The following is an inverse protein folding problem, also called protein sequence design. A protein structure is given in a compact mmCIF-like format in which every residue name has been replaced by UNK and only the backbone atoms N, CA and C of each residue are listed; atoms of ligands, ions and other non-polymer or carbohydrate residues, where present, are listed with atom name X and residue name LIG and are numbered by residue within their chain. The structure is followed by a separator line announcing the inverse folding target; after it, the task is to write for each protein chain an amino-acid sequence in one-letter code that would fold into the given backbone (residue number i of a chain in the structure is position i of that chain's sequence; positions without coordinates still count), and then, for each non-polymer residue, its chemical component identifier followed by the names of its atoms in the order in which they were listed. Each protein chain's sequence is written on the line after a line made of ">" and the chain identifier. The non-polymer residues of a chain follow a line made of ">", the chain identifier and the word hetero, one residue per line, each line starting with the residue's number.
data_IF_099538757920
#
_entry.id   IF_099538757920
#
_cell.length_a   1.000
_cell.length_b   1.000
_cell.length_c   1.000
_cell.angle_alpha   90.00
_cell.angle_beta   90.00
_cell.angle_gamma   90.00
#
_symmetry.space_group_name_H-M   'P 1'
#
loop_
_entity.id
_entity.type
_entity.pdbx_description
1 polymer ?
#
# COMPACT_ATOMS: atom_id res chain seq x y z
N UNK A 1 35.71 8.33 -14.36
CA UNK A 1 34.10 8.83 -14.69
C UNK A 1 33.52 7.64 -14.32
N UNK A 2 32.44 7.56 -13.33
CA UNK A 2 31.18 6.15 -12.78
C UNK A 2 30.06 6.43 -13.99
N UNK A 3 29.70 5.13 -14.65
CA UNK A 3 28.75 5.15 -16.00
C UNK A 3 27.46 4.47 -15.32
N UNK A 4 26.48 4.81 -15.08
CA UNK A 4 25.54 4.55 -14.98
C UNK A 4 24.39 4.14 -15.95
N UNK A 5 24.16 2.52 -16.59
CA UNK A 5 23.38 2.50 -17.72
C UNK A 5 22.31 1.54 -17.32
N UNK A 6 21.35 2.83 -17.21
CA UNK A 6 19.87 2.23 -16.93
C UNK A 6 19.54 1.44 -17.31
N UNK A 7 18.74 -0.02 -17.54
CA UNK A 7 17.95 -0.78 -17.66
C UNK A 7 16.59 -1.12 -17.28
N UNK A 8 16.05 -2.04 -17.94
CA UNK A 8 14.03 -2.15 -17.95
C UNK A 8 14.29 -3.08 -16.54
N UNK A 9 15.58 -4.25 -15.91
CA UNK A 9 14.84 -4.95 -15.41
C UNK A 9 16.69 -4.97 -14.50
N UNK A 10 17.69 -4.85 -14.99
CA UNK A 10 19.17 -5.01 -14.29
C UNK A 10 19.66 -4.20 -14.93
N UNK A 11 20.36 -3.17 -14.67
CA UNK A 11 21.65 -2.31 -14.97
C UNK A 11 22.81 -2.13 -14.98
N UNK A 12 23.65 -1.34 -15.31
CA UNK A 12 25.37 -1.50 -15.61
C UNK A 12 25.56 -0.75 -14.65
N UNK A 13 26.81 -1.01 -14.01
CA UNK A 13 27.54 0.13 -13.43
C UNK A 13 28.92 -0.03 -13.68
N UNK A 14 29.49 1.12 -14.45
CA UNK A 14 31.08 1.03 -14.99
C UNK A 14 31.49 2.07 -13.74
N UNK A 15 33.05 1.78 -14.36
CA UNK A 15 34.30 2.71 -13.66
C UNK A 15 34.28 2.70 -12.06
N UNK A 16 33.58 1.92 -11.20
CA UNK A 16 33.78 1.58 -9.89
C UNK A 16 35.14 1.00 -9.34
N UNK A 17 35.74 1.96 -8.41
CA UNK A 17 36.70 1.38 -8.00
C UNK A 17 36.53 -0.17 -7.00
N UNK A 18 37.67 -0.91 -6.52
CA UNK A 18 37.42 -2.05 -5.81
C UNK A 18 36.97 -1.53 -4.49
N UNK A 19 37.15 -0.38 -3.65
CA UNK A 19 36.90 0.08 -2.48
C UNK A 19 35.23 0.04 -2.87
N UNK A 20 34.65 1.21 -3.85
CA UNK A 20 33.45 1.60 -4.03
C UNK A 20 32.63 0.79 -4.61
N UNK A 21 33.14 -0.42 -5.19
CA UNK A 21 32.95 -1.78 -5.38
C UNK A 21 32.50 -2.92 -3.97
N UNK A 22 33.62 -2.86 -3.00
CA UNK A 22 33.05 -3.08 -1.74
C UNK A 22 32.02 -2.77 -0.82
N UNK A 23 32.05 -1.18 -1.10
CA UNK A 23 31.12 -0.35 -0.32
C UNK A 23 29.33 -0.56 -0.73
N UNK A 24 29.33 -0.78 -1.84
CA UNK A 24 27.99 -0.56 -2.61
C UNK A 24 27.57 -2.48 -2.58
N UNK A 25 28.41 -3.24 -2.62
CA UNK A 25 27.93 -4.53 -2.33
C UNK A 25 27.80 -4.87 -1.34
N UNK A 26 28.42 -4.32 -0.51
CA UNK A 26 27.59 -4.67 1.13
C UNK A 26 26.71 -3.89 1.41
N UNK A 27 25.85 -3.18 1.12
CA UNK A 27 24.92 -2.31 1.05
C UNK A 27 23.37 -3.20 0.64
N UNK A 28 24.10 -3.43 -0.60
CA UNK A 28 22.82 -4.78 -1.74
C UNK A 28 22.95 -6.06 -1.55
N UNK A 29 23.86 -6.13 -0.17
CA UNK A 29 24.05 -7.68 0.62
C UNK A 29 22.92 -7.33 1.80
N UNK A 30 21.99 -8.16 1.47
CA UNK A 30 20.66 -7.84 3.04
C UNK A 30 20.64 -9.43 3.30
N UNK A 31 21.06 -9.68 5.06
CA UNK A 31 21.02 -11.02 5.86
C UNK A 31 19.84 -11.52 5.48
N UNK A 32 19.42 -12.29 5.23
CA UNK A 32 18.31 -13.05 5.46
C UNK A 32 17.76 -13.60 6.84
N UNK A 33 16.85 -13.18 7.69
CA UNK A 33 16.72 -13.78 9.30
C UNK A 33 16.10 -15.51 9.13
N UNK A 34 15.81 -15.96 8.07
CA UNK A 34 15.23 -17.61 8.47
C UNK A 34 16.67 -18.55 7.84
N UNK A 35 17.68 -17.74 7.35
CA UNK A 35 19.11 -18.23 7.37
C UNK A 35 19.71 -19.55 7.84
N UNK A 36 19.24 -19.74 9.31
CA UNK A 36 19.50 -20.82 10.51
C UNK A 36 18.56 -21.97 9.94
N UNK A 37 17.33 -21.93 9.37
CA UNK A 37 16.24 -22.99 8.93
C UNK A 37 17.43 -23.50 7.21
N UNK A 38 18.03 -22.32 7.01
CA UNK A 38 18.35 -23.01 5.56
C UNK A 38 19.12 -24.26 5.80
N UNK A 39 19.41 -25.45 4.92
CA UNK A 39 20.59 -26.39 4.73
C UNK A 39 22.02 -25.96 4.44
N UNK A 40 21.99 -25.06 3.36
CA UNK A 40 23.15 -23.98 2.89
C UNK A 40 23.82 -23.26 3.64
N UNK A 41 22.87 -22.57 5.20
CA UNK A 41 24.05 -21.60 5.49
C UNK A 41 24.22 -22.60 6.85
N UNK A 42 23.16 -23.67 7.13
CA UNK A 42 23.83 -24.75 8.23
C UNK A 42 24.95 -25.49 8.07
N UNK A 43 25.34 -25.70 6.56
CA UNK A 43 26.35 -26.84 5.74
C UNK A 43 27.85 -25.43 5.61
N UNK A 44 27.51 -24.27 5.76
CA UNK A 44 28.11 -23.00 5.75
C UNK A 44 28.58 -22.98 4.18
N UNK A 45 27.74 -23.11 3.36
CA UNK A 45 28.14 -23.13 1.34
C UNK A 45 27.56 -21.42 1.78
N UNK A 46 26.74 -21.32 2.52
CA UNK A 46 26.14 -19.71 1.88
C UNK A 46 26.53 -18.93 3.00
N UNK A 47 26.93 -17.78 3.19
CA UNK A 47 26.99 -16.74 4.42
C UNK A 47 25.98 -16.14 4.64
N UNK A 48 24.48 -16.38 4.57
CA UNK A 48 23.11 -16.07 4.81
C UNK A 48 22.71 -14.46 4.21
N UNK A 49 23.47 -14.22 3.25
CA UNK A 49 22.95 -12.86 2.53
C UNK A 49 22.55 -13.24 1.30
N UNK A 50 21.53 -12.56 1.02
CA UNK A 50 21.20 -12.39 -0.49
C UNK A 50 21.32 -11.40 -0.95
N UNK A 51 22.04 -12.03 -2.25
CA UNK A 51 22.72 -10.60 -2.98
C UNK A 51 21.75 -10.02 -4.25
N UNK A 52 21.37 -8.55 -4.18
CA UNK A 52 20.60 -8.04 -4.99
C UNK A 52 21.55 -7.12 -6.00
N UNK A 53 22.94 -8.05 -6.51
CA UNK A 53 23.73 -7.68 -7.30
C UNK A 53 24.31 -8.77 -8.32
N UNK A 54 25.04 -8.87 -9.15
CA UNK A 54 25.91 -9.75 -9.68
C UNK A 54 27.22 -8.87 -10.77
N UNK A 55 27.91 -9.71 -10.92
CA UNK A 55 28.80 -9.26 -11.87
C UNK A 55 28.98 -9.91 -13.38
N UNK A 56 29.65 -9.33 -14.27
CA UNK A 56 29.72 -9.06 -16.11
C UNK A 56 30.88 -8.71 -16.41
N UNK A 57 32.14 -9.43 -15.69
CA UNK A 57 33.50 -9.03 -15.16
C UNK A 57 33.59 -8.13 -14.60
N UNK A 58 34.41 -6.97 -15.14
CA UNK A 58 34.17 -6.05 -13.92
C UNK A 58 32.99 -5.03 -13.62
N UNK A 59 32.31 -5.29 -14.67
CA UNK A 59 30.80 -4.45 -14.15
C UNK A 59 29.95 -5.49 -13.27
N UNK A 60 29.77 -3.98 -12.56
CA UNK A 60 28.12 -4.28 -11.47
C UNK A 60 26.89 -4.49 -12.34
N UNK A 61 26.30 -5.32 -11.77
CA UNK A 61 25.14 -5.54 -12.52
C UNK A 61 23.99 -5.92 -11.33
N UNK A 62 23.06 -4.47 -11.30
CA UNK A 62 22.25 -4.60 -10.21
C UNK A 62 20.18 -4.15 -10.77
N UNK A 63 19.92 -4.76 -9.85
CA UNK A 63 18.09 -4.29 -10.29
C UNK A 63 17.81 -3.08 -10.42
N UNK A 64 17.23 -2.82 -11.17
CA UNK A 64 17.33 -0.57 -11.78
C UNK A 64 16.31 -0.26 -10.64
N UNK A 65 15.63 -1.01 -9.96
CA UNK A 65 14.37 -0.60 -9.10
C UNK A 65 15.77 -0.07 -7.59
N UNK A 66 16.79 -0.36 -7.45
CA UNK A 66 18.17 -0.32 -6.59
C UNK A 66 18.97 0.59 -6.91
N UNK A 67 19.26 1.29 -8.19
CA UNK A 67 20.39 1.90 -8.61
C UNK A 67 20.04 3.13 -7.93
N UNK A 68 18.91 3.58 -7.31
CA UNK A 68 18.81 4.75 -6.47
C UNK A 68 19.71 4.62 -5.20
N UNK A 69 20.12 4.07 -4.49
CA UNK A 69 21.19 3.37 -3.48
C UNK A 69 22.15 3.82 -3.85
N UNK A 70 22.56 3.36 -5.09
CA UNK A 70 24.19 3.02 -5.52
C UNK A 70 24.32 5.01 -6.38
N UNK A 71 23.12 5.97 -6.13
CA UNK A 71 22.74 7.23 -6.67
C UNK A 71 23.11 8.09 -5.44
N UNK A 72 22.29 7.46 -4.20
CA UNK A 72 22.77 8.27 -2.74
C UNK A 72 24.03 7.72 -2.11
N UNK A 73 24.54 6.76 -2.59
CA UNK A 73 25.89 6.61 -2.25
C UNK A 73 26.86 7.44 -2.77
N UNK A 74 27.03 7.45 -4.25
CA UNK A 74 27.94 8.68 -4.76
C UNK A 74 27.26 9.74 -4.58
N UNK A 75 26.40 10.12 -4.70
CA UNK A 75 25.92 11.71 -4.05
C UNK A 75 26.92 12.09 -2.85
N UNK A 76 26.29 11.32 -1.68
CA UNK A 76 26.76 11.24 -0.23
C UNK A 76 28.06 11.31 -0.13
N UNK A 77 29.11 10.73 -1.04
CA UNK A 77 30.53 11.18 -1.40
C UNK A 77 30.98 11.72 -2.39
N UNK A 78 30.08 12.51 -2.69
CA UNK A 78 30.52 13.70 -3.63
C UNK A 78 31.15 12.88 -5.10
N UNK A 79 30.69 12.19 -5.56
CA UNK A 79 31.85 11.25 -6.62
C UNK A 79 30.65 11.30 -7.81
N UNK A 80 31.48 11.78 -8.71
CA UNK A 80 30.59 12.09 -9.97
C UNK A 80 30.48 11.24 -10.67
N UNK A 81 28.90 11.11 -11.37
CA UNK A 81 28.43 10.29 -12.31
C UNK A 81 27.53 10.73 -13.67
N UNK A 82 27.98 9.65 -14.46
CA UNK A 82 27.11 9.88 -15.69
C UNK A 82 25.88 8.93 -15.93
N UNK A 83 25.01 9.36 -16.22
CA UNK A 83 23.70 8.83 -16.93
C UNK A 83 22.93 9.15 -18.07
N UNK A 84 22.86 8.56 -19.02
CA UNK A 84 22.44 8.55 -20.53
C UNK A 84 20.92 8.66 -20.34
N UNK A 85 20.38 8.69 -19.52
CA UNK A 85 18.94 8.18 -19.44
C UNK A 85 18.42 10.06 -19.63
N UNK A 86 17.55 9.93 -20.86
CA UNK A 86 16.73 11.23 -21.07
C UNK A 86 15.23 11.01 -20.04
N UNK A 87 15.43 11.80 -19.22
CA UNK A 87 14.23 12.36 -18.00
C UNK A 87 13.17 12.47 -19.29
N UNK A 88 12.03 11.73 -18.76
CA UNK A 88 10.59 12.90 -19.75
C UNK A 88 10.99 14.34 -19.04
N UNK A 89 10.39 14.91 -19.87
CA UNK A 89 10.38 16.22 -19.90
C UNK A 89 10.11 16.91 -18.54
N UNK A 90 10.27 17.86 -17.82
CA UNK A 90 9.54 18.43 -16.90
C UNK A 90 8.56 19.19 -16.74
N UNK A 91 8.37 20.14 -17.71
CA UNK A 91 7.72 21.03 -17.87
C UNK A 91 6.23 20.42 -18.82
N UNK A 92 5.96 19.98 -19.13
CA UNK A 92 4.43 18.83 -19.41
C UNK A 92 3.30 19.47 -18.56
N UNK A 93 2.39 20.48 -19.04
CA UNK A 93 1.33 20.36 -18.78
C UNK A 93 0.63 18.77 -18.13
N UNK A 94 -0.23 18.76 -17.11
CA UNK A 94 -0.72 17.40 -17.03
C UNK A 94 -2.59 17.40 -17.18
N UNK A 95 -2.56 16.62 -18.17
CA UNK A 95 -3.64 16.90 -18.81
C UNK A 95 -4.73 16.41 -17.60
N UNK A 96 -5.81 16.97 -17.39
CA UNK A 96 -6.74 16.78 -16.56
C UNK A 96 -7.57 15.21 -17.43
N UNK A 97 -8.25 14.42 -17.02
CA UNK A 97 -9.27 13.48 -17.46
C UNK A 97 -10.00 14.02 -17.28
N UNK A 98 -11.19 13.32 -18.05
CA UNK A 98 -12.86 13.40 -18.11
C UNK A 98 -13.19 13.48 -16.48
N UNK A 99 -13.78 14.54 -16.26
CA UNK A 99 -14.87 14.85 -15.43
C UNK A 99 -13.68 14.80 -14.16
N UNK A 100 -12.63 14.91 -13.80
CA UNK A 100 -11.24 15.59 -12.83
C UNK A 100 -10.76 16.59 -13.46
N UNK A 101 -10.75 17.05 -12.22
CA UNK A 101 -9.91 18.15 -12.05
C UNK A 101 -8.28 18.08 -11.02
N UNK A 102 -7.37 18.08 -11.12
CA UNK A 102 -6.18 16.85 -10.25
C UNK A 102 -5.79 18.29 -9.17
N UNK A 103 -6.05 17.54 -7.82
CA UNK A 103 -5.64 18.67 -6.67
C UNK A 103 -3.97 18.88 -7.09
N UNK A 104 -3.70 20.20 -5.93
CA UNK A 104 -2.17 20.50 -6.01
C UNK A 104 -1.26 19.07 -6.09
N UNK A 105 -1.03 18.19 -4.77
CA UNK A 105 -0.51 17.25 -4.46
C UNK A 105 -0.63 16.51 -5.84
N UNK A 106 -1.80 16.10 -6.10
CA UNK A 106 -1.43 14.95 -7.13
C UNK A 106 -1.16 15.74 -8.43
N UNK A 107 -0.81 16.78 -8.59
CA UNK A 107 -0.04 17.28 -9.82
C UNK A 107 1.43 16.96 -9.64
N UNK A 108 1.94 17.51 -8.11
CA UNK A 108 3.13 17.20 -7.68
C UNK A 108 3.54 15.90 -7.92
N UNK A 109 2.72 15.13 -7.55
CA UNK A 109 2.71 13.28 -7.54
C UNK A 109 3.21 13.26 -8.90
N UNK A 110 2.38 13.43 -9.55
CA UNK A 110 2.46 12.62 -11.53
C UNK A 110 3.86 13.40 -11.95
N UNK A 111 3.94 14.74 -11.75
CA UNK A 111 5.35 15.36 -11.81
C UNK A 111 6.53 14.67 -11.71
N UNK A 112 6.51 14.49 -10.45
CA UNK A 112 7.55 13.60 -9.70
C UNK A 112 7.95 12.33 -9.95
N UNK A 113 6.53 11.93 -10.39
CA UNK A 113 6.53 9.88 -10.85
C UNK A 113 7.35 9.91 -12.71
N UNK A 114 6.70 11.61 -13.17
CA UNK A 114 7.49 11.42 -14.39
C UNK A 114 8.71 11.37 -14.49
N UNK A 115 9.32 12.29 -14.10
CA UNK A 115 10.74 12.90 -13.54
C UNK A 115 11.62 11.18 -13.39
N UNK A 116 11.30 10.37 -12.33
CA UNK A 116 11.56 9.36 -12.22
C UNK A 116 11.39 8.18 -12.80
N UNK A 117 10.47 8.48 -13.37
CA UNK A 117 9.85 7.19 -14.20
C UNK A 117 9.74 5.88 -13.51
N UNK A 118 10.43 5.53 -12.12
CA UNK A 118 9.89 4.36 -11.50
C UNK A 118 9.86 4.28 -10.35
N UNK A 119 9.48 4.02 -9.20
CA UNK A 119 9.28 4.02 -7.58
C UNK A 119 7.86 3.55 -6.91
N UNK A 120 8.05 3.50 -5.77
CA UNK A 120 7.01 3.57 -4.79
C UNK A 120 6.60 4.87 -4.42
N UNK A 121 4.90 5.55 -4.74
CA UNK A 121 4.27 6.06 -4.84
C UNK A 121 3.54 6.18 -2.76
N UNK A 122 4.31 6.54 -2.01
CA UNK A 122 3.84 6.24 -0.62
C UNK A 122 2.86 7.39 -0.63
N UNK A 123 1.35 7.21 -0.44
CA UNK A 123 0.35 8.13 -0.27
C UNK A 123 -0.78 7.59 0.20
N UNK A 124 -1.51 8.26 1.46
CA UNK A 124 -2.63 7.87 2.22
C UNK A 124 -3.72 7.61 1.56
N UNK A 125 -4.43 6.68 2.52
CA UNK A 125 -5.77 6.55 1.38
C UNK A 125 -6.85 8.30 1.35
N UNK A 126 -7.46 8.18 0.29
CA UNK A 126 -8.12 9.75 0.15
C UNK A 126 -7.59 10.54 -1.01
N UNK A 127 -6.14 10.28 -0.50
CA UNK A 127 -5.37 11.16 -1.78
C UNK A 127 -5.67 11.13 -2.76
N UNK A 128 -6.03 10.15 -3.65
CA UNK A 128 -6.60 10.40 -4.79
C UNK A 128 -5.87 8.50 -5.96
N UNK A 129 -5.05 7.94 -5.00
CA UNK A 129 -4.03 7.37 -5.77
C UNK A 129 -4.53 6.44 -6.69
N UNK A 130 -5.50 6.08 -6.80
CA UNK A 130 -5.87 5.72 -8.42
C UNK A 130 -5.89 6.64 -9.88
N UNK A 131 -6.67 7.90 -9.37
CA UNK A 131 -6.50 9.17 -10.12
C UNK A 131 -5.23 9.62 -10.31
N UNK A 132 -4.52 9.74 -9.64
CA UNK A 132 -2.67 9.48 -9.84
C UNK A 132 -2.50 8.68 -10.77
N UNK A 133 -2.00 7.26 -10.73
CA UNK A 133 -2.01 6.24 -11.89
C UNK A 133 -2.67 6.29 -13.12
N UNK A 134 -4.03 6.90 -12.74
CA UNK A 134 -4.66 6.93 -14.19
C UNK A 134 -4.06 8.66 -15.11
N UNK A 135 -4.25 9.20 -14.34
CA UNK A 135 -3.07 10.48 -14.85
C UNK A 135 -1.47 10.40 -15.40
N UNK A 136 -0.73 9.72 -14.40
CA UNK A 136 0.16 9.26 -15.20
C UNK A 136 0.46 8.49 -16.09
N UNK A 137 -0.80 7.07 -16.33
CA UNK A 137 -0.78 6.07 -17.53
C UNK A 137 -0.85 7.43 -18.69
N UNK A 138 -2.00 8.00 -18.83
CA UNK A 138 -2.29 8.97 -20.09
C UNK A 138 -1.85 9.74 -20.04
N UNK A 139 -0.47 10.32 -19.39
CA UNK A 139 0.53 11.61 -19.59
C UNK A 139 1.82 10.69 -20.65
N UNK A 140 1.88 9.59 -20.04
CA UNK A 140 3.23 8.88 -20.39
C UNK A 140 3.19 8.46 -21.83
N UNK A 141 1.46 7.62 -21.53
CA UNK A 141 1.20 6.05 -22.59
C UNK A 141 1.31 7.04 -23.96
N UNK A 142 0.84 8.69 -23.82
CA UNK A 142 0.98 9.59 -25.20
C UNK A 142 2.01 9.67 -25.62
N UNK A 143 3.61 9.99 -24.46
CA UNK A 143 4.65 10.01 -25.27
C UNK A 143 5.07 8.63 -25.78
N UNK A 144 5.14 7.99 -24.62
CA UNK A 144 6.59 6.44 -24.93
C UNK A 144 5.29 5.32 -25.72
N UNK A 145 3.92 5.71 -25.72
CA UNK A 145 3.55 4.74 -26.58
C UNK A 145 3.35 3.13 -25.95
N UNK A 146 2.88 2.36 -26.19
CA UNK A 146 2.41 0.35 -25.84
C UNK A 146 1.47 0.74 -25.52
N UNK A 147 1.06 0.10 -24.21
CA UNK A 147 0.31 -0.60 -23.01
C UNK A 147 0.37 -0.23 -21.55
N UNK A 148 -0.73 0.32 -21.14
CA UNK A 148 -0.54 0.28 -20.00
C UNK A 148 -1.05 -1.32 -18.89
N UNK A 149 -0.62 -1.47 -17.96
CA UNK A 149 -1.20 -2.78 -17.02
C UNK A 149 -0.89 -2.29 -15.63
N UNK A 150 -2.32 -2.40 -15.03
CA UNK A 150 -2.78 -1.89 -13.59
C UNK A 150 -3.12 -3.29 -13.21
N UNK A 151 -2.81 -3.28 -11.82
CA UNK A 151 -2.65 -4.39 -11.12
C UNK A 151 -3.42 -3.70 -9.63
N UNK A 152 -4.22 -5.06 -9.48
CA UNK A 152 -4.97 -4.74 -8.15
C UNK A 152 -5.09 -6.14 -7.57
N UNK A 153 -5.46 -6.10 -5.81
CA UNK A 153 -5.33 -7.00 -5.06
C UNK A 153 -6.63 -7.44 -4.08
N UNK A 154 -7.57 -6.56 -4.70
CA UNK A 154 -8.91 -6.44 -4.35
C UNK A 154 -9.69 -6.47 -5.35
N UNK A 155 -11.01 -7.38 -5.25
CA UNK A 155 -12.24 -7.78 -6.30
C UNK A 155 -12.84 -6.32 -6.04
N UNK A 156 -13.09 -6.04 -4.64
CA UNK A 156 -13.44 -4.05 -4.88
C UNK A 156 -12.84 -2.90 -5.55
N UNK A 157 -11.46 -3.33 -6.04
CA UNK A 157 -11.01 -2.38 -6.23
C UNK A 157 -11.10 -2.84 -7.86
N UNK A 158 -11.43 -3.57 -8.05
CA UNK A 158 -11.53 -4.21 -9.93
C UNK A 158 -12.59 -4.07 -10.57
N UNK A 159 -13.97 -4.17 -9.93
CA UNK A 159 -15.24 -4.65 -10.19
C UNK A 159 -16.13 -3.59 -8.99
N UNK A 160 -17.13 -2.86 -9.71
CA UNK A 160 -18.20 -2.29 -8.82
C UNK A 160 -17.94 -0.84 -8.54
N UNK A 161 -18.83 -0.51 -7.61
CA UNK A 161 -18.98 1.14 -7.34
C UNK A 161 -17.91 1.64 -7.36
N UNK A 162 -16.84 2.79 -7.75
CA UNK A 162 -15.77 3.31 -7.55
C UNK A 162 -15.11 2.72 -7.63
N UNK A 163 -14.73 1.20 -8.25
CA UNK A 163 -13.07 0.68 -8.77
C UNK A 163 -12.58 1.20 -9.84
N UNK A 164 -11.75 0.88 -10.26
CA UNK A 164 -10.43 0.87 -11.07
C UNK A 164 -11.42 1.01 -12.08
N UNK A 165 -11.49 -0.33 -12.78
CA UNK A 165 -12.75 -0.73 -13.89
C UNK A 165 -13.91 0.48 -14.23
N UNK A 166 -14.58 0.95 -13.39
CA UNK A 166 -15.71 2.19 -13.50
C UNK A 166 -15.17 3.35 -13.86
N UNK A 167 -13.74 3.77 -12.91
CA UNK A 167 -12.73 5.03 -12.97
C UNK A 167 -11.96 5.12 -14.27
N UNK A 168 -11.82 3.85 -15.23
CA UNK A 168 -11.06 3.82 -16.59
C UNK A 168 -12.39 3.96 -17.84
N UNK A 169 -13.72 3.74 -17.39
CA UNK A 169 -14.70 3.74 -18.33
C UNK A 169 -15.13 5.49 -17.97
N UNK A 170 -15.16 6.06 -17.05
CA UNK A 170 -14.81 6.99 -16.32
C UNK A 170 -14.72 7.99 -17.31
N UNK A 171 -12.92 7.79 -17.04
CA UNK A 171 -12.28 8.89 -17.18
C UNK A 171 -11.56 8.71 -18.59
N UNK A 172 -12.07 7.98 -19.61
CA UNK A 172 -11.34 7.55 -21.10
C UNK A 172 -12.34 7.08 -22.20
N UNK A 173 -12.21 7.96 -23.26
CA UNK A 173 -13.06 7.55 -23.94
C UNK A 173 -12.28 6.02 -25.07
N UNK A 174 -13.11 5.31 -24.18
CA UNK A 174 -13.14 3.68 -24.85
C UNK A 174 -13.93 2.99 -25.47
N UNK A 175 -13.04 2.83 -27.53
CA UNK A 175 -13.26 2.50 -28.13
C UNK A 175 -13.96 0.64 -28.32
N UNK A 176 -13.31 0.02 -27.29
CA UNK A 176 -13.38 -1.84 -27.32
C UNK A 176 -12.95 -1.92 -26.16
N UNK A 177 -13.51 -2.65 -25.49
CA UNK A 177 -13.41 -3.58 -23.69
C UNK A 177 -13.29 -4.79 -23.80
N UNK A 178 -13.02 -5.69 -23.68
CA UNK A 178 -12.84 -7.59 -23.43
C UNK A 178 -12.79 -7.43 -21.99
N UNK A 179 -13.30 -8.52 -21.81
CA UNK A 179 -13.26 -9.15 -20.37
C UNK A 179 -12.67 -10.39 -20.12
N UNK A 180 -11.67 -11.08 -19.85
CA UNK A 180 -11.79 -12.19 -19.48
C UNK A 180 -10.95 -12.22 -18.21
N UNK A 181 -11.28 -14.29 -17.74
CA UNK A 181 -11.28 -14.52 -16.07
C UNK A 181 -10.19 -13.56 -15.47
N UNK A 182 -10.97 -12.50 -14.82
CA UNK A 182 -9.69 -11.67 -14.38
C UNK A 182 -8.64 -10.71 -14.57
N UNK A 183 -8.99 -10.69 -16.11
CA UNK A 183 -8.32 -9.68 -17.26
C UNK A 183 -9.31 -8.97 -17.40
N UNK A 184 -9.10 -7.56 -17.89
CA UNK A 184 -9.56 -6.36 -18.58
C UNK A 184 -8.66 -5.83 -19.33
N UNK A 185 -9.51 -5.44 -20.39
CA UNK A 185 -8.34 -5.15 -21.62
C UNK A 185 -9.21 -3.68 -22.22
N UNK A 186 -9.15 -2.57 -22.57
CA UNK A 186 -9.24 -1.27 -22.91
C UNK A 186 -8.87 -0.99 -24.23
N UNK A 187 -9.14 -0.66 -25.76
CA UNK A 187 -8.48 0.30 -26.55
C UNK A 187 -9.25 1.58 -26.13
N UNK A 188 -8.41 2.20 -26.15
CA UNK A 188 -8.95 3.81 -25.87
C UNK A 188 -8.86 4.36 -27.24
N UNK A 189 -9.96 5.57 -27.42
CA UNK A 189 -9.96 6.20 -29.15
C UNK A 189 -8.46 6.63 -29.80
N UNK A 190 -7.45 6.93 -29.02
CA UNK A 190 -6.46 7.04 -29.63
C UNK A 190 -5.11 6.08 -29.58
N UNK A 191 -5.88 5.03 -30.04
CA UNK A 191 -5.45 3.73 -30.13
C UNK A 191 -4.67 2.99 -28.87
N UNK A 192 -4.27 3.34 -27.41
CA UNK A 192 -3.29 3.13 -26.39
C UNK A 192 -4.50 1.90 -25.72
N UNK A 193 -3.64 0.84 -25.61
CA UNK A 193 -4.52 -0.13 -24.60
C UNK A 193 -3.90 -0.03 -23.68
N UNK A 194 -5.09 -0.34 -22.64
CA UNK A 194 -5.00 -0.65 -21.04
C UNK A 194 -5.69 -1.84 -20.22
N UNK A 195 -4.52 -2.41 -19.35
CA UNK A 195 -4.78 -3.61 -19.06
C UNK A 195 -4.83 -3.58 -17.44
N UNK A 196 -6.22 -3.97 -17.02
CA UNK A 196 -6.86 -4.20 -15.22
C UNK A 196 -6.60 -6.01 -14.99
N UNK A 197 -5.94 -5.99 -14.28
CA UNK A 197 -5.65 -7.40 -14.30
C UNK A 197 -5.91 -7.68 -12.27
N UNK A 198 -6.39 -8.41 -11.60
CA UNK A 198 -5.93 -8.90 -9.98
C UNK A 198 -4.87 -9.69 -9.84
N UNK A 199 -3.52 -9.39 -9.08
CA UNK A 199 -2.81 -9.57 -9.03
C UNK A 199 -2.35 -11.47 -8.83
N UNK A 200 -3.92 -12.14 -7.80
CA UNK A 200 -3.82 -13.54 -7.98
C UNK A 200 -4.18 -14.31 -9.48
N UNK A 201 -5.23 -13.26 -9.98
CA UNK A 201 -5.59 -14.20 -11.50
C UNK A 201 -4.82 -14.30 -12.64
N UNK A 202 -3.76 -13.45 -12.63
CA UNK A 202 -2.34 -13.38 -13.92
C UNK A 202 -1.59 -14.10 -13.16
N UNK A 203 -1.41 -14.65 -12.22
CA UNK A 203 -0.25 -15.98 -11.82
C UNK A 203 -1.00 -16.98 -12.27
N UNK A 204 -2.07 -17.20 -12.12
CA UNK A 204 -3.08 -18.83 -12.22
C UNK A 204 -3.24 -18.67 -13.35
N UNK A 205 -3.64 -17.82 -14.42
CA UNK A 205 -3.74 -17.79 -15.60
C UNK A 205 -1.85 -18.05 -16.90
N UNK A 206 -1.05 -17.55 -16.01
CA UNK A 206 0.23 -17.69 -16.67
C UNK A 206 0.97 -19.15 -16.31
N UNK A 207 0.10 -19.86 -15.14
CA UNK A 207 0.20 -20.84 -14.57
C UNK A 207 -0.52 -21.66 -15.10
N UNK A 208 -1.29 -21.56 -15.67
CA UNK A 208 -2.54 -22.57 -16.51
C UNK A 208 -2.56 -22.28 -17.84
N UNK A 209 -2.11 -21.46 -18.52
CA UNK A 209 -1.70 -21.85 -20.29
C UNK A 209 -3.08 -21.50 -20.58
N UNK A 210 -3.22 -20.11 -20.51
CA UNK A 210 -3.54 -19.61 -21.83
C UNK A 210 -3.04 -19.35 -23.11
N UNK A 211 -3.16 -19.99 -23.94
CA UNK A 211 -1.98 -19.72 -25.05
C UNK A 211 -0.80 -18.85 -24.97
N UNK A 212 -0.20 -19.21 -25.05
CA UNK A 212 1.12 -18.75 -24.55
C UNK A 212 1.39 -17.52 -24.74
N UNK A 213 0.86 -17.15 -26.35
CA UNK A 213 1.83 -16.18 -27.46
C UNK A 213 1.00 -15.41 -27.39
N UNK A 214 -0.73 -15.23 -26.88
CA UNK A 214 -1.36 -14.16 -26.95
C UNK A 214 -0.78 -13.28 -25.49
N UNK A 215 -1.06 -13.93 -24.51
CA UNK A 215 -0.75 -13.21 -23.12
C UNK A 215 1.10 -12.67 -23.29
N UNK A 216 1.84 -13.34 -23.72
CA UNK A 216 3.27 -12.77 -23.89
C UNK A 216 3.02 -11.11 -24.63
N UNK A 217 2.58 -11.56 -25.24
CA UNK A 217 2.12 -10.42 -26.42
C UNK A 217 1.62 -9.07 -25.91
N UNK A 218 1.02 -9.28 -24.19
CA UNK A 218 0.19 -8.31 -23.92
C UNK A 218 1.87 -7.54 -23.52
N UNK A 219 2.13 -8.85 -22.25
CA UNK A 219 3.80 -8.28 -21.45
C UNK A 219 4.78 -7.57 -22.36
N UNK A 220 4.89 -8.42 -23.87
CA UNK A 220 5.46 -7.46 -24.38
C UNK A 220 4.82 -6.16 -24.73
N UNK A 221 4.15 -5.76 -25.17
CA UNK A 221 3.26 -4.57 -25.41
C UNK A 221 3.38 -3.75 -23.85
N UNK A 222 3.44 -4.17 -22.60
CA UNK A 222 3.40 -2.98 -21.62
C UNK A 222 4.83 -2.42 -21.47
N UNK A 223 4.73 -0.79 -21.74
CA UNK A 223 5.83 0.15 -21.39
C UNK A 223 5.59 1.03 -20.07
N UNK A 224 4.45 0.77 -19.32
CA UNK A 224 3.95 1.33 -18.46
C UNK A 224 3.32 0.13 -17.09
N UNK A 225 3.41 0.01 -15.98
CA UNK A 225 2.90 -0.63 -15.04
C UNK A 225 2.95 -0.10 -13.67
N UNK A 226 1.79 -0.36 -13.11
CA UNK A 226 1.01 0.05 -12.04
C UNK A 226 0.49 -1.00 -11.11
N UNK A 227 0.90 -0.96 -9.63
CA UNK A 227 0.80 -2.03 -8.71
C UNK A 227 -0.06 -1.38 -7.71
N UNK A 228 -1.11 -1.43 -7.19
CA UNK A 228 -1.92 -0.67 -6.02
C UNK A 228 -1.60 -1.86 -5.03
N UNK A 229 -1.49 -1.24 -3.58
CA UNK A 229 -1.32 -1.85 -2.33
C UNK A 229 0.32 -3.43 -2.75
N UNK A 230 1.19 -2.41 -3.05
CA UNK A 230 2.55 -3.23 -3.43
C UNK A 230 3.18 -3.89 -1.64
N UNK A 231 2.38 -3.93 -0.54
CA UNK A 231 2.78 -4.44 0.35
C UNK A 231 2.37 -6.07 0.62
N UNK A 232 1.60 -5.99 -0.72
CA UNK A 232 0.82 -7.45 -0.65
C UNK A 232 1.84 -8.03 -2.11
N UNK A 233 2.82 -7.67 -2.71
CA UNK A 233 3.49 -8.24 -3.86
C UNK A 233 4.60 -8.58 -3.74
N UNK A 234 5.17 -8.66 -2.72
CA UNK A 234 6.08 -9.82 -1.72
C UNK A 234 5.83 -11.48 -1.67
N UNK A 235 3.90 -11.30 -0.82
CA UNK A 235 3.44 -13.04 -1.03
C UNK A 235 3.37 -13.33 -2.09
N UNK A 236 3.20 -12.82 -3.22
CA UNK A 236 3.47 -13.44 -4.12
C UNK A 236 5.02 -13.57 -5.01
N UNK A 237 6.09 -12.97 -5.07
CA UNK A 237 7.42 -13.06 -5.67
C UNK A 237 8.06 -13.91 -4.96
N UNK A 238 7.48 -14.03 -3.38
CA UNK A 238 7.88 -15.72 -2.70
C UNK A 238 7.23 -17.07 -2.89
N UNK A 239 5.67 -16.82 -3.31
CA UNK A 239 5.48 -18.05 -4.03
C UNK A 239 5.71 -18.65 -4.90
N UNK A 240 6.52 -18.06 -5.78
CA UNK A 240 6.59 -17.95 -7.41
C UNK A 240 7.97 -18.39 -7.54
N UNK A 241 8.22 -18.62 -6.72
CA UNK A 241 10.07 -19.42 -6.30
C UNK A 241 9.51 -21.03 -7.15
N UNK A 242 8.44 -21.39 -7.42
CA UNK A 242 7.99 -22.94 -8.09
C UNK A 242 7.33 -22.24 -9.69
N UNK A 243 7.13 -21.14 -10.37
CA UNK A 243 7.26 -20.84 -11.46
C UNK A 243 7.59 -20.22 -12.44
N UNK A 244 8.33 -21.21 -12.90
CA UNK A 244 9.49 -20.50 -13.61
C UNK A 244 10.05 -18.88 -13.99
N UNK A 245 8.68 -17.96 -13.68
CA UNK A 245 8.27 -16.80 -14.27
C UNK A 245 8.02 -15.59 -13.07
N UNK A 246 8.80 -14.75 -13.00
CA UNK A 246 8.56 -14.09 -12.65
C UNK A 246 8.40 -12.92 -13.64
N UNK A 247 7.14 -12.32 -13.26
CA UNK A 247 5.86 -11.58 -14.11
C UNK A 247 6.57 -9.51 -14.14
N UNK A 248 7.36 -9.60 -13.10
CA UNK A 248 7.53 -8.41 -13.26
C UNK A 248 9.46 -8.46 -13.75
N UNK A 249 9.92 -9.49 -14.26
CA UNK A 249 10.97 -9.62 -14.90
C UNK A 249 10.10 -9.99 -16.29
N UNK A 250 9.17 -10.08 -16.87
CA UNK A 250 8.75 -10.65 -17.64
C UNK A 250 8.15 -9.52 -18.75
N UNK A 251 8.18 -8.24 -17.80
CA UNK A 251 7.36 -6.80 -18.47
C UNK A 251 8.90 -6.25 -18.83
N UNK A 252 9.30 -6.98 -19.95
CA UNK A 252 11.08 -6.06 -20.94
C UNK A 252 10.75 -5.26 -21.12
N UNK A 253 9.58 -4.45 -21.51
CA UNK A 253 9.43 -3.48 -22.06
C UNK A 253 9.25 -2.07 -21.18
N UNK A 254 8.83 -2.89 -20.46
CA UNK A 254 7.76 -1.87 -18.51
C UNK A 254 8.93 -0.79 -18.02
N UNK A 255 10.01 0.25 -18.31
CA UNK A 255 10.91 0.52 -17.89
C UNK A 255 10.20 1.44 -16.64
N UNK A 256 8.90 2.26 -16.83
CA UNK A 256 7.84 2.90 -15.70
C UNK A 256 7.10 1.82 -15.05
N UNK A 257 7.50 2.01 -13.65
CA UNK A 257 6.90 0.80 -13.43
C UNK A 257 7.11 1.62 -11.70
N UNK A 258 5.39 1.77 -11.47
CA UNK A 258 4.33 2.21 -10.46
C UNK A 258 4.31 1.49 -9.15
N UNK A 259 4.60 1.20 -7.85
CA UNK A 259 3.94 0.86 -7.04
C UNK A 259 3.41 2.40 -5.77
N UNK A 260 1.99 1.13 -5.60
CA UNK A 260 1.39 2.69 -4.47
C UNK A 260 0.89 1.93 -3.57
N UNK A 261 1.18 2.41 -2.47
CA UNK A 261 1.07 1.77 -0.47
C UNK A 261 0.53 3.13 0.20
N UNK A 262 0.00 2.79 1.04
CA UNK A 262 -0.04 4.07 1.93
C UNK A 262 1.34 3.49 3.49
N UNK A 263 1.61 2.57 2.99
CA UNK A 263 2.49 2.21 3.84
C UNK A 263 3.47 1.11 3.20
N UNK A 264 4.65 1.80 2.48
CA UNK A 264 5.17 0.72 0.72
C UNK A 264 6.12 0.00 1.97
N UNK A 265 6.41 0.24 3.58
CA UNK A 265 7.63 -0.29 4.25
C UNK A 265 7.33 -1.29 5.04
N UNK A 266 7.76 -2.32 5.15
CA UNK A 266 7.89 -3.73 5.81
C UNK A 266 8.98 -3.31 7.01
N UNK A 267 8.54 -4.04 7.97
CA UNK A 267 9.54 -4.06 9.12
C UNK A 267 11.01 -4.24 9.04
N UNK A 268 10.98 -5.62 8.01
CA UNK A 268 11.84 -6.36 7.75
C UNK A 268 12.79 -5.84 6.64
N UNK A 269 14.15 -5.49 6.69
CA UNK A 269 14.94 -4.91 5.48
C UNK A 269 14.97 -5.88 4.63
N UNK A 270 15.10 -6.82 4.37
CA UNK A 270 14.68 -7.98 3.07
C UNK A 270 13.88 -7.21 2.22
N UNK A 271 12.41 -7.78 3.22
CA UNK A 271 11.24 -7.69 2.92
C UNK A 271 11.49 -5.86 1.46
N UNK A 272 11.85 -5.13 2.59
CA UNK A 272 11.97 -3.89 1.92
C UNK A 272 13.06 -3.79 0.60
N UNK A 273 14.08 -4.78 0.45
CA UNK A 273 14.85 -4.62 -0.87
C UNK A 273 13.91 -5.26 -1.79
N UNK A 274 12.99 -6.49 -1.74
CA UNK A 274 12.54 -7.57 -2.58
C UNK A 274 11.61 -6.38 -3.50
N UNK A 275 10.56 -5.53 -2.18
CA UNK A 275 9.80 -4.52 -2.73
C UNK A 275 10.44 -3.46 -4.05
N UNK A 276 12.06 -2.65 -3.33
CA UNK A 276 12.58 -1.61 -3.91
C UNK A 276 12.85 -2.22 -5.30
N UNK A 277 13.57 -3.53 -5.11
CA UNK A 277 14.39 -4.10 -6.54
C UNK A 277 13.43 -3.58 -8.00
N UNK A 278 12.09 -3.56 -7.62
CA UNK A 278 11.10 -4.05 -8.46
C UNK A 278 10.37 -2.38 -8.96
N UNK A 279 10.31 -1.90 -8.63
CA UNK A 279 9.73 -0.60 -8.03
C UNK A 279 11.00 0.63 -8.31
N UNK A 280 11.43 0.84 -7.40
CA UNK A 280 12.65 2.01 -7.12
C UNK A 280 12.41 2.96 -5.62
N UNK A 281 12.81 3.78 -5.56
CA UNK A 281 12.63 4.87 -4.48
C UNK A 281 11.24 5.12 -3.76
N UNK A 282 10.96 5.03 -2.87
CA UNK A 282 9.77 5.37 -2.39
C UNK A 282 10.02 7.19 -2.36
N UNK A 283 8.72 7.85 -3.05
CA UNK A 283 8.48 9.05 -3.17
C UNK A 283 6.91 9.50 -2.20
N UNK A 284 7.41 10.04 -1.15
CA UNK A 284 6.64 10.57 0.01
C UNK A 284 5.87 11.95 -0.75
N UNK A 285 4.35 11.49 -0.67
CA UNK A 285 3.53 13.09 -1.08
C UNK A 285 2.70 13.23 -0.11
N UNK A 286 2.86 14.32 0.72
CA UNK A 286 1.84 15.32 1.79
C UNK A 286 0.78 15.48 1.38
N UNK A 287 -0.07 14.78 1.51
CA UNK A 287 -1.48 14.39 1.66
C UNK A 287 -2.42 15.22 2.64
N UNK A 288 -2.76 15.99 2.73
CA UNK A 288 -4.05 16.57 3.61
C UNK A 288 -5.01 16.98 3.00
N UNK A 289 -6.30 16.46 3.70
CA UNK A 289 -7.25 16.57 3.81
C UNK A 289 -7.95 17.77 4.04
N UNK A 290 -7.58 18.62 4.73
CA UNK A 290 -8.08 20.22 5.36
C UNK A 290 -8.44 19.45 6.41
N UNK A 291 -9.63 18.19 6.50
CA UNK A 291 -9.96 17.83 7.52
C UNK A 291 -9.21 17.52 9.00
N UNK A 292 -9.77 18.87 10.25
CA UNK A 292 -8.93 18.25 11.54
C UNK A 292 -9.39 17.06 12.03
N UNK A 293 -8.65 16.20 12.29
CA UNK A 293 -8.22 14.99 13.13
C UNK A 293 -7.83 15.09 14.45
N UNK A 294 -9.00 14.87 15.37
CA UNK A 294 -8.91 14.81 16.76
C UNK A 294 -8.80 13.00 17.11
N UNK A 295 -7.35 12.76 18.13
CA UNK A 295 -7.17 11.33 18.37
C UNK A 295 -7.09 11.38 20.00
N UNK A 296 -7.90 10.64 20.24
CA UNK A 296 -8.17 10.74 22.05
C UNK A 296 -7.59 9.09 22.19
N UNK A 297 -6.21 9.59 22.92
CA UNK A 297 -6.02 8.12 23.39
C UNK A 297 -6.23 7.90 25.08
N UNK A 298 -6.69 7.27 25.08
CA UNK A 298 -7.27 6.50 26.60
C UNK A 298 -5.99 5.85 27.63
N UNK A 299 -5.23 5.93 28.19
CA UNK A 299 -4.44 5.31 29.36
C UNK A 299 -5.66 4.53 30.00
N UNK A 300 -5.30 2.89 29.56
CA UNK A 300 -5.51 2.25 30.89
C UNK A 300 -4.54 0.78 31.34
N UNK A 301 -4.76 1.28 32.78
CA UNK A 301 -3.28 0.87 33.62
C UNK A 301 -3.97 -0.79 33.64
N UNK A 302 -3.51 -1.56 33.68
CA UNK A 302 -3.51 -2.98 34.04
C UNK A 302 -2.19 -3.59 34.10
N UNK A 303 -2.24 -4.66 35.17
CA UNK A 303 -0.85 -5.34 35.39
C UNK A 303 -1.14 -6.84 35.08
N UNK A 304 -0.90 -6.92 33.90
CA UNK A 304 -0.93 -8.19 32.98
C UNK A 304 0.54 -9.15 33.25
N UNK A 305 0.44 -10.25 33.30
CA UNK A 305 1.90 -11.25 33.41
C UNK A 305 1.97 -12.14 32.50
N UNK A 306 0.97 -12.09 31.05
CA UNK A 306 1.07 -12.14 29.82
C UNK A 306 2.23 -12.49 29.50
N UNK A 307 2.98 -13.78 29.31
CA UNK A 307 4.32 -13.50 28.45
C UNK A 307 3.88 -13.92 26.92
N UNK A 308 2.87 -14.57 26.48
CA UNK A 308 2.57 -14.76 24.90
C UNK A 308 1.51 -13.52 24.60
N UNK A 309 1.32 -12.68 23.16
CA UNK A 309 0.57 -11.65 23.06
C UNK A 309 -1.00 -12.43 23.05
N UNK A 310 -1.12 -13.53 22.74
CA UNK A 310 -2.66 -13.87 22.78
C UNK A 310 -3.18 -13.89 24.06
N UNK A 311 -2.48 -14.41 25.15
CA UNK A 311 -2.87 -14.18 26.35
C UNK A 311 -3.26 -12.88 27.05
N UNK A 312 -2.27 -11.93 26.25
CA UNK A 312 -2.51 -10.61 26.81
C UNK A 312 -3.70 -10.10 25.88
N UNK A 313 -4.26 -10.55 24.87
CA UNK A 313 -5.58 -9.84 24.28
C UNK A 313 -6.67 -10.29 25.01
N UNK A 314 -6.59 -11.98 25.49
CA UNK A 314 -8.03 -12.36 26.20
C UNK A 314 -8.30 -11.58 27.09
N UNK A 315 -7.00 -11.17 28.22
CA UNK A 315 -7.02 -11.10 29.48
C UNK A 315 -7.50 -9.22 29.14
N UNK A 316 -7.26 -8.24 28.07
CA UNK A 316 -7.69 -7.16 27.70
C UNK A 316 -9.39 -7.34 27.58
N UNK A 317 -9.39 -8.55 26.89
CA UNK A 317 -10.87 -8.52 26.22
C UNK A 317 -11.94 -8.68 27.83
N UNK A 318 -11.31 -9.21 28.39
CA UNK A 318 -12.47 -9.30 29.89
C UNK A 318 -12.34 -8.09 30.34
N UNK A 319 -12.11 -6.79 30.18
CA UNK A 319 -11.45 -5.71 31.70
C UNK A 319 -13.00 -5.15 30.83
N UNK A 320 -13.63 -4.28 31.94
CA UNK A 320 -14.89 -3.80 31.45
C UNK A 320 -14.79 -2.67 31.16
N UNK A 321 -13.50 -1.74 31.80
CA UNK A 321 -12.95 -0.38 31.95
C UNK A 321 -13.12 -0.27 30.10
N UNK A 322 -12.35 -1.07 29.49
CA UNK A 322 -12.52 -0.63 28.23
C UNK A 322 -14.09 -0.56 27.54
N UNK A 323 -14.43 -1.41 27.78
CA UNK A 323 -15.89 -1.71 27.28
C UNK A 323 -16.71 -0.11 27.69
N UNK A 324 -16.71 0.04 28.95
CA UNK A 324 -17.14 1.40 29.54
C UNK A 324 -16.62 3.21 28.91
N UNK A 325 -15.57 2.99 28.50
CA UNK A 325 -14.70 3.92 28.05
C UNK A 325 -15.38 4.00 26.90
N UNK A 326 -15.06 2.99 25.97
CA UNK A 326 -16.58 2.91 24.79
C UNK A 326 -17.54 3.61 24.70
N UNK A 327 -18.33 2.83 25.78
CA UNK A 327 -19.69 3.83 25.76
C UNK A 327 -19.43 4.82 26.70
N UNK A 328 -18.76 5.46 27.08
CA UNK A 328 -18.49 7.06 27.50
C UNK A 328 -18.14 7.61 26.56
N UNK A 329 -17.16 7.11 25.40
CA UNK A 329 -16.95 7.99 24.09
C UNK A 329 -18.38 8.17 22.99
N UNK A 330 -18.82 6.71 23.25
CA UNK A 330 -20.51 7.22 22.17
C UNK A 330 -21.17 7.98 22.84
N UNK A 331 -21.16 8.07 24.46
CA UNK A 331 -22.12 9.29 24.81
C UNK A 331 -21.76 10.41 24.60
N UNK A 332 -20.53 10.60 24.99
CA UNK A 332 -19.53 12.56 25.03
C UNK A 332 -19.93 12.47 23.39
N UNK A 333 -19.31 12.40 22.38
CA UNK A 333 -19.66 12.67 21.36
C UNK A 333 -20.68 12.74 20.54
N UNK A 334 -21.77 11.43 21.15
CA UNK A 334 -23.40 12.06 20.45
C UNK A 334 -23.43 11.04 19.41
N UNK A 335 -24.57 11.30 18.24
CA UNK A 335 -25.03 11.04 17.39
C UNK A 335 -23.57 11.01 16.17
N UNK A 336 -22.36 11.25 16.29
CA UNK A 336 -21.56 11.12 15.15
C UNK A 336 -22.17 9.48 14.35
N UNK A 337 -21.27 9.57 13.28
CA UNK A 337 -21.43 8.55 12.22
C UNK A 337 -19.97 7.36 12.67
N UNK A 338 -20.32 6.72 13.82
CA UNK A 338 -19.16 5.52 14.29
C UNK A 338 -19.08 4.54 13.96
N UNK A 339 -17.86 4.43 13.26
CA UNK A 339 -17.76 2.80 13.17
C UNK A 339 -16.16 2.08 14.20
N UNK A 340 -16.79 1.56 14.88
CA UNK A 340 -16.15 0.71 16.02
C UNK A 340 -14.98 -0.82 15.38
N UNK A 341 -14.01 -0.73 15.49
CA UNK A 341 -13.17 -1.40 14.79
C UNK A 341 -12.85 -2.18 15.66
N UNK A 342 -12.60 -3.77 15.54
CA UNK A 342 -12.40 -5.04 16.30
C UNK A 342 -11.64 -5.86 15.68
N UNK A 343 -10.62 -7.07 16.44
CA UNK A 343 -9.66 -7.89 15.00
C UNK A 343 -10.44 -8.88 15.65
N UNK A 344 -10.76 -9.62 16.97
CA UNK A 344 -11.28 -10.73 17.29
C UNK A 344 -13.06 -10.57 16.85
N UNK A 345 -13.13 -11.67 16.52
CA UNK A 345 -14.86 -11.89 16.10
C UNK A 345 -15.57 -11.95 17.74
N UNK A 346 -15.18 -13.01 18.55
CA UNK A 346 -15.74 -12.87 20.09
C UNK A 346 -15.88 -12.13 20.85
N UNK A 347 -14.72 -11.13 20.25
CA UNK A 347 -14.92 -9.36 21.08
C UNK A 347 -15.92 -8.56 20.60
N UNK A 348 -16.01 -8.50 18.57
CA UNK A 348 -16.97 -7.58 18.60
C UNK A 348 -18.38 -8.29 18.91
N UNK A 349 -18.70 -9.96 18.80
CA UNK A 349 -19.85 -10.14 19.36
C UNK A 349 -20.32 -10.03 20.64
N UNK A 350 -19.35 -9.53 21.20
CA UNK A 350 -19.08 -9.62 22.79
C UNK A 350 -19.69 -7.16 23.15
N UNK A 351 -19.16 -6.90 22.05
CA UNK A 351 -19.29 -5.38 22.17
C UNK A 351 -20.96 -5.50 21.47
N UNK A 352 -21.39 -6.28 20.62
CA UNK A 352 -22.41 -6.00 19.51
C UNK A 352 -23.81 -6.57 21.00
N UNK A 353 -23.83 -7.21 21.54
CA UNK A 353 -24.76 -7.29 22.63
C UNK A 353 -24.38 -6.39 23.72
N UNK A 354 -23.50 -5.93 23.98
CA UNK A 354 -23.51 -4.95 25.21
C UNK A 354 -23.89 -3.60 25.12
N UNK A 355 -23.28 -2.91 23.51
CA UNK A 355 -23.74 -1.95 23.01
C UNK A 355 -25.18 -1.85 21.66
N UNK A 356 -25.60 -2.90 21.99
CA UNK A 356 -26.70 -3.32 20.93
C UNK A 356 -26.73 -2.62 19.71
N UNK A 357 -25.28 -2.63 19.21
CA UNK A 357 -25.20 -2.56 17.55
C UNK A 357 -25.06 -3.34 16.84
N UNK A 358 -25.30 -3.00 15.60
CA UNK A 358 -24.95 -4.32 14.45
C UNK A 358 -23.54 -4.61 14.24
N UNK A 359 -23.16 -5.85 14.21
CA UNK A 359 -21.94 -6.40 13.95
C UNK A 359 -21.65 -6.80 12.93
N UNK A 360 -20.77 -6.37 11.71
CA UNK A 360 -20.47 -6.93 10.67
C UNK A 360 -18.85 -7.81 10.37
N UNK A 361 -19.03 -8.93 10.27
CA UNK A 361 -17.99 -9.49 9.94
C UNK A 361 -18.27 -11.10 9.14
N UNK A 362 -16.68 -11.76 9.10
CA UNK A 362 -15.96 -12.39 8.15
C UNK A 362 -17.21 -13.44 7.42
N UNK A 363 -18.25 -14.06 8.29
CA UNK A 363 -19.63 -14.49 7.53
C UNK A 363 -20.96 -13.99 7.74
N UNK A 364 -20.39 -12.98 7.55
CA UNK A 364 -21.89 -11.55 7.70
C UNK A 364 -22.39 -11.87 5.85
N UNK A 365 -23.05 -12.08 5.35
CA UNK A 365 -23.66 -12.56 4.20
C UNK A 365 -23.64 -10.66 3.48
N UNK A 366 -23.40 -11.08 2.50
CA UNK A 366 -23.32 -9.84 1.45
C UNK A 366 -24.20 -9.17 1.82
N UNK A 367 -25.71 -9.39 1.37
CA UNK A 367 -27.13 -8.58 1.58
C UNK A 367 -27.41 -7.93 3.08
N UNK A 368 -27.00 -8.80 4.24
CA UNK A 368 -27.05 -7.97 5.65
C UNK A 368 -25.69 -7.05 5.72
N UNK A 369 -24.33 -6.75 5.35
CA UNK A 369 -23.39 -5.70 5.13
C UNK A 369 -23.81 -4.74 3.94
N UNK A 370 -24.61 -4.86 3.25
CA UNK A 370 -25.05 -3.80 2.31
C UNK A 370 -26.74 -2.99 3.11
N UNK A 371 -26.91 -4.12 3.89
CA UNK A 371 -28.09 -3.40 4.47
C UNK A 371 -27.45 -2.56 5.70
N UNK A 372 -26.83 -3.01 6.46
CA UNK A 372 -26.47 -1.98 7.57
C UNK A 372 -25.59 -0.89 6.72
N UNK A 373 -24.64 -0.98 6.06
CA UNK A 373 -23.81 -0.15 5.25
C UNK A 373 -24.93 1.12 4.73
N UNK A 374 -25.71 0.61 4.74
CA UNK A 374 -26.87 1.46 3.51
C UNK A 374 -27.73 2.00 4.45
N UNK A 375 -28.16 1.65 5.59
CA UNK A 375 -28.31 2.35 6.95
C UNK A 375 -27.80 3.07 7.59
N UNK A 376 -26.54 2.51 7.75
CA UNK A 376 -25.53 3.96 8.57
C UNK A 376 -25.42 5.00 7.34
N UNK A 377 -25.28 5.06 6.10
CA UNK A 377 -25.06 5.95 4.95
C UNK A 377 -26.74 6.99 5.39
N UNK A 378 -27.62 6.13 5.70
CA UNK A 378 -29.03 6.78 5.20
C UNK A 378 -29.43 7.47 6.70
N UNK A 379 -28.75 7.49 7.43
CA UNK A 379 -29.16 7.85 8.77
C UNK A 379 -29.68 7.18 9.90
N UNK A 380 -30.30 5.88 9.36
CA UNK A 380 -30.92 4.67 10.20
C UNK A 380 -29.99 4.60 11.64
N UNK A 381 -28.77 4.22 11.78
CA UNK A 381 -27.79 4.00 12.57
C UNK A 381 -26.90 4.70 12.35
N UNK A 382 -26.60 5.55 13.73
CA UNK A 382 -25.20 6.18 13.70
C UNK A 382 -24.35 5.22 14.12
N UNK A 383 -24.06 4.06 14.62
CA UNK A 383 -23.20 3.19 15.15
C UNK A 383 -22.86 1.81 14.30
N UNK A 384 -22.12 1.08 14.03
CA UNK A 384 -21.74 -0.17 13.73
C UNK A 384 -20.31 -0.57 14.08
N UNK A 385 -20.33 -1.83 14.47
CA UNK A 385 -19.32 -2.38 14.34
C UNK A 385 -18.90 -3.62 13.41
N UNK A 386 -17.26 -3.39 13.30
CA UNK A 386 -16.71 -3.96 11.98
C UNK A 386 -15.38 -4.77 12.61
N UNK A 387 -15.19 -6.20 12.11
CA UNK A 387 -14.27 -6.83 11.89
C UNK A 387 -13.22 -6.41 10.59
N UNK A 388 -11.99 -7.17 10.63
CA UNK A 388 -10.59 -6.92 9.52
C UNK A 388 -11.66 -6.99 7.86
N UNK A 389 -12.81 -6.95 7.57
CA UNK A 389 -13.39 -6.59 6.33
C UNK A 389 -13.66 -5.17 5.66
N UNK A 390 -13.79 -4.47 6.69
CA UNK A 390 -14.28 -3.04 6.31
C UNK A 390 -12.89 -2.70 6.44
N UNK A 391 -11.78 -2.68 6.65
CA UNK A 391 -10.35 -2.20 6.64
C UNK A 391 -10.10 -2.09 5.33
N UNK A 392 -10.51 -2.73 4.39
CA UNK A 392 -10.06 -2.86 3.54
C UNK A 392 -11.20 -3.04 1.85
N UNK A 393 -12.35 -2.53 2.14
CA UNK A 393 -13.41 -2.39 0.43
C UNK A 393 -14.84 -1.39 0.63
N UNK A 394 -15.11 -1.14 2.03
CA UNK A 394 -16.17 0.12 1.94
C UNK A 394 -15.88 1.50 2.17
N UNK A 395 -16.46 2.33 1.09
CA UNK A 395 -15.80 3.66 0.95
C UNK A 395 -17.28 4.69 1.84
N UNK A 396 -16.94 4.60 2.79
CA UNK A 396 -18.28 5.49 3.57
C UNK A 396 -17.75 6.69 4.01
N UNK A 397 -17.42 7.50 3.19
CA UNK A 397 -17.02 9.43 3.53
C UNK A 397 -18.28 10.18 4.90
N UNK A 398 -19.09 9.46 5.17
CA UNK A 398 -20.05 9.98 5.99
C UNK A 398 -19.71 9.58 7.50
N UNK A 399 -18.67 9.09 7.60
CA UNK A 399 -17.94 8.58 9.34
C UNK A 399 -17.21 9.75 9.55
N UNK A 400 -17.25 10.31 10.81
CA UNK A 400 -16.78 11.31 11.66
C UNK A 400 -15.94 11.17 12.76
N UNK A 401 -16.84 9.36 13.55
CA UNK A 401 -15.84 9.24 14.68
C UNK A 401 -15.32 7.79 14.14
N UNK A 402 -14.19 7.09 14.84
CA UNK A 402 -14.27 5.36 14.80
C UNK A 402 -13.32 5.18 16.15
N UNK A 403 -13.91 4.20 16.92
CA UNK A 403 -13.09 3.45 17.58
C UNK A 403 -12.40 2.46 17.73
N UNK A 404 -11.01 2.76 18.19
CA UNK A 404 -10.10 1.15 17.92
C UNK A 404 -10.25 0.04 19.29
N UNK A 405 -11.40 -0.61 19.33
CA UNK A 405 -11.69 -1.14 20.33
C UNK A 405 -10.56 -2.13 20.76
N UNK A 406 -9.75 -2.62 19.81
CA UNK A 406 -8.27 -3.55 20.03
C UNK A 406 -7.99 -3.39 19.64
N UNK A 407 -6.17 -3.68 20.34
CA UNK A 407 -5.11 -3.48 19.75
C UNK A 407 -4.61 -4.06 18.07
N UNK A 408 -4.83 -3.09 17.66
CA UNK A 408 -4.66 -3.68 16.19
C UNK A 408 -2.36 -3.87 16.16
N UNK A 409 -2.15 -5.18 15.90
CA UNK A 409 -0.69 -5.08 15.17
C UNK A 409 -0.54 -5.08 14.21
N UNK A 410 -1.50 -4.92 13.42
CA UNK A 410 -0.68 -3.94 11.87
C UNK A 410 -1.20 -2.79 12.10
N UNK A 411 0.01 -2.28 12.18
CA UNK A 411 -0.04 -0.72 12.19
C UNK A 411 -0.52 -0.02 10.66
N UNK A 412 -0.01 -0.60 9.49
CA UNK A 412 -0.74 -0.65 8.59
C UNK A 412 -2.55 -0.09 8.30
N UNK A 413 -3.21 -1.14 8.25
CA UNK A 413 -4.41 -1.10 8.96
C UNK A 413 -5.12 0.22 9.28
N UNK A 414 -4.93 0.20 10.60
CA UNK A 414 -5.14 1.49 11.54
C UNK A 414 -4.91 3.06 11.00
N UNK A 415 -3.81 3.01 10.12
CA UNK A 415 -3.27 4.60 9.16
C UNK A 415 -4.13 4.58 8.42
N UNK A 416 -4.79 3.19 7.79
CA UNK A 416 -5.56 3.45 6.06
C UNK A 416 -6.74 3.55 6.53
N UNK A 417 -7.38 3.09 7.50
CA UNK A 417 -8.74 3.12 8.60
C UNK A 417 -8.63 4.57 8.84
N UNK A 418 -7.75 5.06 9.32
CA UNK A 418 -7.85 6.37 9.97
C UNK A 418 -7.82 7.57 8.87
N UNK A 419 -6.80 7.57 7.74
CA UNK A 419 -7.18 8.25 6.25
C UNK A 419 -8.25 7.78 5.63
N UNK A 420 -9.10 6.59 5.68
CA UNK A 420 -10.20 6.81 4.73
C UNK A 420 -11.51 7.72 5.48
N UNK A 421 -11.42 7.89 6.83
CA UNK A 421 -12.27 8.34 7.98
C UNK A 421 -12.14 9.94 7.28
N UNK A 422 -10.74 10.55 6.58
CA UNK A 422 -10.76 12.15 6.64
C UNK A 422 -11.39 12.18 5.44
N UNK A 423 -12.05 11.51 4.74
CA UNK A 423 -12.79 11.57 3.32
C UNK A 423 -13.77 12.62 3.39
N UNK A 424 -14.34 13.98 3.25
CA UNK A 424 -15.14 14.66 3.06
C UNK A 424 -16.23 14.27 2.45
N UNK A 425 -17.38 14.88 3.48
CA UNK A 425 -18.62 14.61 2.87
C UNK A 425 -19.49 15.84 3.51
N UNK A 426 -20.77 15.86 2.92
CA UNK A 426 -21.59 17.30 3.31
C UNK A 426 -22.05 16.64 4.95
N UNK A 427 -21.94 18.33 5.85
CA UNK A 427 -21.95 18.50 7.09
C UNK A 427 -20.66 17.56 8.09
N UNK A 428 -19.65 17.36 7.26
CA UNK A 428 -18.37 16.85 8.26
C UNK A 428 -17.40 17.81 8.22
N UNK A 429 -16.97 18.16 9.66
CA UNK A 429 -16.34 19.23 10.43
C UNK A 429 -15.12 18.64 10.85
N UNK A 430 -14.60 17.40 11.20
CA UNK A 430 -13.69 16.36 11.99
C UNK A 430 -13.96 15.46 11.57
N UNK A 431 -12.62 14.86 12.07
CA UNK A 431 -12.84 13.32 12.31
C UNK A 431 -12.60 13.21 13.91
N UNK A 432 -13.35 12.30 14.33
CA UNK A 432 -12.67 11.68 16.14
C UNK A 432 -12.16 10.38 16.02
N UNK A 433 -11.17 10.53 16.58
CA UNK A 433 -10.49 8.60 16.53
C UNK A 433 -9.93 8.37 18.14
N UNK A 434 -10.49 7.22 18.38
CA UNK A 434 -10.68 7.01 20.10
C UNK A 434 -9.67 5.57 20.07
N UNK A 435 -8.73 5.75 20.89
CA UNK A 435 -7.75 4.39 20.94
C UNK A 435 -7.89 4.33 22.19
N UNK A 436 -6.22 3.20 22.81
CA UNK A 436 -6.59 3.13 23.97
C UNK A 436 -4.77 2.64 24.25
N UNK A 437 -3.96 3.58 25.07
CA UNK A 437 -2.76 3.42 25.43
C UNK A 437 -2.85 2.20 26.54
N UNK A 438 -2.72 0.70 25.86
CA UNK A 438 -2.35 -0.26 26.74
C UNK A 438 -0.58 -0.07 27.80
N UNK A 439 -1.45 0.48 29.34
CA UNK A 439 0.28 0.91 30.16
C UNK A 439 0.21 -0.42 30.82
N UNK A 440 0.75 -1.68 30.18
CA UNK A 440 1.21 -2.40 30.79
C UNK A 440 2.88 -3.17 30.86
N UNK A 441 3.63 -4.28 31.55
CA UNK A 441 4.88 -4.61 31.31
C UNK A 441 5.02 -5.32 30.27
N UNK A 442 4.73 -5.44 29.34
CA UNK A 442 4.76 -6.12 28.42
C UNK A 442 4.44 -5.70 26.38
N UNK A 443 3.53 -6.02 25.80
CA UNK A 443 3.76 -6.15 24.51
C UNK A 443 2.44 -5.05 24.11
N UNK A 444 1.90 -5.03 25.17
CA UNK A 444 0.61 -4.14 24.51
C UNK A 444 0.98 -2.42 24.52
N UNK A 445 1.96 -2.21 25.62
CA UNK A 445 2.30 -0.78 25.72
C UNK A 445 3.47 -0.60 24.64
N UNK A 446 4.03 -1.18 23.87
CA UNK A 446 5.31 -1.36 23.05
C UNK A 446 4.32 -0.76 21.63
N UNK A 447 2.80 -1.91 21.30
CA UNK A 447 2.67 -0.96 20.29
C UNK A 447 1.59 -0.54 20.44
N UNK A 448 1.32 0.29 22.11
CA UNK A 448 0.79 1.54 22.25
C UNK A 448 1.94 2.59 21.83
N UNK A 449 2.88 2.44 22.17
CA UNK A 449 4.07 3.32 22.30
C UNK A 449 4.34 3.71 20.15
N UNK A 450 4.57 2.56 19.92
CA UNK A 450 4.48 2.49 18.26
C UNK A 450 3.19 3.26 17.37
N UNK A 451 1.90 3.19 17.91
CA UNK A 451 0.50 4.00 17.74
C UNK A 451 0.74 5.66 17.62
N UNK A 452 1.02 5.69 18.82
CA UNK A 452 1.45 6.96 19.36
C UNK A 452 2.62 7.75 18.58
N UNK A 453 3.68 7.11 18.04
CA UNK A 453 4.71 7.75 17.19
C UNK A 453 4.09 7.58 15.44
N UNK A 454 3.11 7.16 15.06
CA UNK A 454 2.06 7.12 14.18
C UNK A 454 1.81 8.26 14.24
N UNK A 455 0.89 8.14 14.93
CA UNK A 455 -0.10 9.56 15.32
C UNK A 455 0.67 11.17 15.15
N UNK A 456 1.52 11.28 15.64
CA UNK A 456 2.25 12.40 15.81
C UNK A 456 2.79 12.77 14.51
N UNK A 457 2.47 11.93 13.11
CA UNK A 457 3.11 12.06 11.73
C UNK A 457 1.87 12.14 11.24
N UNK A 458 0.91 11.99 12.09
CA UNK A 458 -0.15 12.06 10.66
C UNK A 458 -0.86 13.64 10.79
N UNK A 459 -1.12 14.11 8.91
CA UNK A 459 -1.49 15.08 8.98
C UNK A 459 -2.81 15.81 9.62
N UNK A 460 -3.02 16.91 10.15
CA UNK A 460 -4.05 17.64 11.02
C UNK A 460 -4.37 16.72 11.99
N UNK A 461 -3.08 15.57 12.47
CA UNK A 461 -3.73 14.94 14.06
C UNK A 461 -3.42 16.27 15.34
N UNK A 462 -4.08 16.06 15.91
CA UNK A 462 -4.30 16.80 17.59
C UNK A 462 -4.72 15.77 18.06
N UNK A 463 -3.36 15.67 18.99
CA UNK A 463 -3.39 14.14 20.30
C UNK A 463 -3.55 14.74 21.53
N UNK A 464 -5.03 13.91 22.03
CA UNK A 464 -5.28 13.88 23.43
C UNK A 464 -4.40 12.82 23.85
N UNK A 465 -3.77 12.76 25.10
CA UNK A 465 -3.27 11.61 25.72
C UNK A 465 -4.01 12.20 27.22
N UNK A 466 -5.12 11.00 27.57
CA UNK A 466 -5.52 11.02 28.98
C UNK A 466 -5.07 10.13 29.79
N UNK A 467 -4.38 10.59 30.58
CA UNK A 467 -4.03 9.91 32.12
C UNK A 467 -5.25 9.50 32.93
N UNK A 468 -5.56 8.33 33.04
CA UNK A 468 -6.49 8.08 34.30
C UNK A 468 -5.87 8.14 35.68
#
# INVERSE_FOLDING_TARGET
>A
MIRIEPSIVKSKIFGLSKEQTTSITAILSVLNPNRFFMPKFRNKIWDGKERFYSFEGSILVVWTGLVFIIKNFLNQNRIDYSEPFEAAPEDQLIENLKGITYRPHQIEAIQRMIKQGRGILQAPTGSGKTEIALGYLNHVLKIIGGSGLIITHRRSLYEGKGSIDERIAQRFDIVDRIRYDGLTGYKLSNGIKLFLTMGQTFVNDIALGMEGDSFLKILNSVTVSFSDEVHAVETYARKFKKSKINILNALTKCYHRWGMSATPVKDELLEQFHTLKHFGEIINIKYDSGLPVTIHMKTIKYLTKAEEYEDAIEYLHQKEDRIQSIKNALSAFGNRKTIIFVDKIEYGIRLCRILKVPFIYGESKKKERDEVIQNFIDGKISTFISSKILNFGVDIPVVDMIILAEIYKSKINVLQSIGRGTRLSEGKEDLIVIDFFDDDSGYLKKHSKQRLEYYKNFPNATINLYKQ
#
